data_IF_793512677179
#
_entry.id   IF_793512677179
#
_cell.length_a   1.000
_cell.length_b   1.000
_cell.length_c   1.000
_cell.angle_alpha   90.00
_cell.angle_beta   90.00
_cell.angle_gamma   90.00
#
_symmetry.space_group_name_H-M   'P 1'
#
loop_
_entity.id
_entity.type
_entity.pdbx_description
1 polymer ?
#
# COMPACT_ATOMS: atom_id res chain seq x y z
N UNK A 1 48.45 7.77 13.37
CA UNK A 1 49.25 6.76 12.53
C UNK A 1 48.10 6.53 11.53
N UNK A 2 48.97 6.18 10.10
CA UNK A 2 48.07 5.84 9.03
C UNK A 2 47.61 4.72 9.74
N UNK A 3 46.63 3.68 9.91
CA UNK A 3 46.35 2.39 9.87
C UNK A 3 46.43 1.62 8.68
N UNK A 4 47.14 0.86 8.01
CA UNK A 4 47.34 0.22 6.84
C UNK A 4 46.33 -1.25 7.10
N UNK A 5 44.98 -0.99 5.94
CA UNK A 5 44.65 -2.14 5.95
C UNK A 5 44.85 -3.27 5.39
N UNK A 6 45.76 -4.38 5.32
CA UNK A 6 45.73 -5.77 4.68
C UNK A 6 44.54 -6.27 4.41
N UNK A 7 44.19 -6.70 2.46
CA UNK A 7 43.21 -7.21 1.83
C UNK A 7 43.53 -9.08 2.11
N UNK A 8 42.68 -9.94 2.59
CA UNK A 8 43.24 -11.29 2.47
C UNK A 8 41.34 -11.88 1.81
N UNK A 9 41.34 -12.17 0.68
CA UNK A 9 39.77 -12.84 0.36
C UNK A 9 40.45 -14.02 0.44
N UNK A 10 39.14 -14.50 0.83
CA UNK A 10 39.13 -16.66 0.81
C UNK A 10 38.64 -16.49 -0.84
N UNK A 11 38.52 -17.69 -0.83
CA UNK A 11 38.46 -18.76 -2.39
C UNK A 11 37.19 -18.38 -2.60
N UNK A 12 36.18 -18.44 -1.86
CA UNK A 12 34.76 -18.04 -2.12
C UNK A 12 34.50 -16.73 -2.31
N UNK A 13 34.88 -15.71 -1.63
CA UNK A 13 35.07 -14.01 -1.57
C UNK A 13 35.47 -13.83 -3.19
N UNK A 14 36.82 -14.46 -3.22
CA UNK A 14 37.55 -14.30 -4.33
C UNK A 14 36.26 -14.53 -6.27
N UNK A 15 35.55 -15.89 -5.86
CA UNK A 15 34.84 -16.24 -6.93
C UNK A 15 33.66 -15.72 -6.80
N UNK A 16 33.12 -15.34 -5.89
CA UNK A 16 31.85 -14.22 -5.63
C UNK A 16 32.39 -12.81 -6.21
N UNK A 17 33.12 -12.05 -5.95
CA UNK A 17 34.22 -10.51 -6.67
C UNK A 17 33.92 -11.07 -7.80
N UNK A 18 34.75 -12.22 -8.86
CA UNK A 18 34.73 -12.57 -9.98
C UNK A 18 33.65 -12.53 -10.66
N UNK A 19 32.66 -13.11 -10.17
CA UNK A 19 31.17 -13.62 -10.62
C UNK A 19 30.56 -12.11 -11.24
N UNK A 20 31.18 -11.11 -9.77
CA UNK A 20 29.69 -10.24 -9.94
C UNK A 20 30.43 -9.26 -10.96
N UNK A 21 31.68 -9.38 -11.13
CA UNK A 21 32.69 -8.66 -12.18
C UNK A 21 32.20 -9.22 -13.66
N UNK A 22 31.93 -10.48 -14.03
CA UNK A 22 31.88 -11.70 -14.99
C UNK A 22 30.18 -11.37 -15.60
N UNK A 23 28.95 -10.43 -15.17
CA UNK A 23 27.79 -10.02 -15.59
C UNK A 23 27.24 -9.50 -14.69
N UNK A 24 25.85 -9.50 -15.28
CA UNK A 24 24.76 -8.29 -14.69
C UNK A 24 24.83 -7.20 -14.54
N UNK A 25 23.76 -6.74 -13.78
CA UNK A 25 23.92 -5.21 -13.99
C UNK A 25 23.67 -4.60 -12.37
N UNK A 26 24.71 -4.11 -12.21
CA UNK A 26 25.41 -3.53 -10.74
C UNK A 26 25.27 -1.96 -10.81
N UNK A 27 25.79 -1.64 -9.95
CA UNK A 27 25.96 -0.35 -9.44
C UNK A 27 27.13 -0.06 -9.47
N UNK A 28 27.71 0.99 -10.31
CA UNK A 28 29.09 1.60 -10.71
C UNK A 28 30.13 1.63 -9.54
N UNK A 29 29.48 1.81 -8.59
CA UNK A 29 30.00 1.76 -7.11
C UNK A 29 30.25 0.61 -6.20
N UNK A 30 29.58 -0.31 -6.51
CA UNK A 30 29.82 -1.92 -6.34
C UNK A 30 30.73 -2.57 -6.97
N UNK A 31 30.39 -2.44 -8.30
CA UNK A 31 31.81 -2.81 -9.17
C UNK A 31 33.19 -1.96 -8.86
N UNK A 32 33.30 -0.73 -8.92
CA UNK A 32 34.83 -0.07 -8.46
C UNK A 32 35.17 -0.61 -6.95
N UNK A 33 34.40 -1.12 -6.31
CA UNK A 33 34.67 -1.90 -4.70
C UNK A 33 35.13 -2.99 -5.16
N UNK A 34 34.49 -3.58 -5.60
CA UNK A 34 34.96 -4.92 -6.06
C UNK A 34 36.22 -5.24 -6.87
N UNK A 35 36.25 -4.69 -7.62
CA UNK A 35 37.97 -4.17 -8.58
C UNK A 35 38.69 -3.79 -7.49
N UNK A 36 38.72 -3.43 -6.48
CA UNK A 36 39.69 -2.43 -5.31
C UNK A 36 40.20 -3.83 -4.59
N UNK A 37 39.16 -4.38 -4.43
CA UNK A 37 39.11 -5.80 -3.45
C UNK A 37 39.85 -7.10 -4.04
N UNK A 38 40.12 -6.87 -5.56
CA UNK A 38 40.64 -8.08 -5.92
C UNK A 38 41.90 -7.41 -6.27
N UNK A 39 42.48 -6.54 -6.95
CA UNK A 39 43.36 -5.72 -6.60
C UNK A 39 44.30 -5.55 -5.28
N UNK A 40 43.72 -5.61 -4.54
CA UNK A 40 44.22 -5.25 -3.08
C UNK A 40 44.90 -6.32 -2.64
N UNK A 41 44.15 -7.66 -3.07
CA UNK A 41 44.49 -9.21 -2.34
C UNK A 41 45.25 -9.66 -3.55
N UNK A 42 45.61 -9.03 -4.88
CA UNK A 42 46.37 -9.45 -5.81
C UNK A 42 47.70 -8.65 -5.52
N UNK A 43 48.07 -8.17 -4.53
CA UNK A 43 49.36 -7.22 -3.87
C UNK A 43 49.75 -5.97 -4.73
N UNK A 44 48.13 -5.37 -5.53
CA UNK A 44 48.73 -3.99 -5.73
C UNK A 44 48.69 -2.75 -4.81
N UNK A 45 49.80 -2.07 -5.21
CA UNK A 45 49.70 -0.81 -4.48
C UNK A 45 48.05 0.02 -4.25
N UNK A 46 48.22 0.79 -3.07
CA UNK A 46 46.78 2.04 -3.15
C UNK A 46 46.92 2.55 -3.96
N UNK A 47 47.75 3.28 -4.72
CA UNK A 47 48.53 4.20 -5.94
C UNK A 47 47.91 3.88 -6.96
N UNK A 48 48.55 2.50 -7.36
CA UNK A 48 48.08 1.57 -8.65
C UNK A 48 46.96 1.20 -8.55
N UNK A 49 45.66 1.08 -7.09
CA UNK A 49 44.58 0.51 -7.20
C UNK A 49 43.80 1.39 -7.98
N UNK A 50 44.33 2.86 -6.98
CA UNK A 50 43.28 4.05 -7.43
C UNK A 50 43.49 4.80 -9.05
N UNK A 51 44.97 4.33 -9.62
CA UNK A 51 44.85 4.61 -10.70
C UNK A 51 44.16 3.77 -11.82
N UNK A 52 44.39 2.58 -11.69
CA UNK A 52 43.77 1.24 -13.00
C UNK A 52 41.84 1.69 -12.28
N UNK A 53 41.40 1.74 -11.55
CA UNK A 53 39.89 1.60 -11.08
C UNK A 53 39.24 3.19 -11.45
N UNK A 54 40.30 4.22 -11.75
CA UNK A 54 39.54 5.55 -11.51
C UNK A 54 38.98 6.00 -10.18
N UNK A 55 39.43 5.91 -9.15
CA UNK A 55 39.13 6.62 -8.04
C UNK A 55 39.92 6.96 -7.05
N UNK A 56 39.75 7.74 -6.15
CA UNK A 56 40.54 8.51 -5.28
C UNK A 56 40.95 7.52 -4.12
N UNK A 57 42.05 7.51 -3.58
CA UNK A 57 42.92 7.07 -2.65
C UNK A 57 42.15 6.46 -1.36
N UNK A 58 41.17 7.88 -0.88
CA UNK A 58 40.78 7.61 0.05
C UNK A 58 39.13 6.80 -0.18
N UNK A 59 39.11 6.64 -1.39
CA UNK A 59 38.05 5.33 -1.76
C UNK A 59 38.56 4.17 -1.45
N UNK A 60 39.71 3.90 -2.08
CA UNK A 60 40.67 2.65 -1.88
C UNK A 60 41.12 2.39 -0.18
N UNK A 61 41.07 3.27 0.77
CA UNK A 61 41.61 3.10 1.96
C UNK A 61 39.96 2.79 2.55
N UNK A 62 38.83 3.97 2.72
CA UNK A 62 37.75 3.35 2.87
C UNK A 62 36.51 1.22 2.58
N UNK A 63 36.89 1.17 1.39
CA UNK A 63 36.74 0.48 0.71
C UNK A 63 37.50 -1.11 1.55
N UNK A 64 39.22 -1.06 1.66
CA UNK A 64 40.09 -2.02 2.35
C UNK A 64 39.78 -1.59 3.60
N UNK A 65 39.07 -0.92 4.52
CA UNK A 65 39.14 -0.62 6.11
C UNK A 65 37.80 -1.81 6.33
N UNK A 66 36.62 -0.97 5.15
CA UNK A 66 35.26 -1.78 5.78
C UNK A 66 35.10 -2.97 5.10
N UNK A 67 36.04 -3.69 4.52
CA UNK A 67 36.42 -5.47 4.05
C UNK A 67 37.15 -5.59 5.81
N UNK A 68 37.81 -5.55 6.12
CA UNK A 68 38.50 -5.90 6.84
C UNK A 68 38.09 -5.83 8.21
N UNK A 69 37.29 -4.53 9.01
CA UNK A 69 37.00 -4.09 9.81
C UNK A 69 35.36 -4.92 9.58
N UNK A 70 35.13 -5.72 9.12
CA UNK A 70 33.75 -5.88 8.69
C UNK A 70 33.40 -7.15 7.85
N UNK A 71 32.76 -7.11 6.81
CA UNK A 71 32.89 -8.34 5.93
C UNK A 71 32.86 -8.08 4.59
N UNK A 72 32.66 -8.61 3.22
CA UNK A 72 32.50 -8.40 1.85
C UNK A 72 31.44 -7.54 1.50
N UNK A 73 29.73 -8.04 1.79
CA UNK A 73 29.09 -7.16 1.87
C UNK A 73 28.99 -6.06 2.34
N UNK A 74 29.80 -5.51 3.61
CA UNK A 74 29.71 -4.34 4.02
C UNK A 74 30.24 -3.21 3.31
N UNK A 75 31.69 -4.00 2.54
CA UNK A 75 32.66 -3.32 1.59
C UNK A 75 31.84 -2.75 0.36
N UNK A 76 31.26 -3.71 -0.23
CA UNK A 76 30.24 -3.39 -1.59
C UNK A 76 28.95 -2.69 -1.09
N UNK A 77 28.38 -3.02 -0.25
CA UNK A 77 27.15 -2.03 -0.48
C UNK A 77 27.21 -0.85 0.42
N UNK A 78 26.30 0.46 0.19
CA UNK A 78 25.66 1.47 0.63
C UNK A 78 25.15 0.92 2.49
N UNK A 79 25.65 1.50 3.33
CA UNK A 79 24.99 1.46 4.61
C UNK A 79 23.69 2.89 4.20
N UNK A 80 22.71 2.19 5.10
CA UNK A 80 21.03 3.19 4.65
C UNK A 80 21.34 4.11 5.25
N UNK A 81 21.15 5.68 4.82
CA UNK A 81 20.97 6.46 5.12
C UNK A 81 19.87 6.81 5.78
N UNK A 82 20.15 7.94 6.95
CA UNK A 82 18.82 7.91 7.47
C UNK A 82 18.33 9.07 6.80
N UNK A 83 17.08 8.91 6.34
CA UNK A 83 16.08 9.23 6.01
C UNK A 83 15.83 10.90 6.17
N UNK A 84 14.95 11.73 5.70
CA UNK A 84 14.30 12.89 6.45
C UNK A 84 13.31 12.31 7.42
N UNK A 85 13.73 13.35 8.44
CA UNK A 85 12.85 12.86 9.74
C UNK A 85 11.60 12.87 9.24
N UNK A 86 10.65 12.23 10.44
CA UNK A 86 9.24 12.20 10.09
C UNK A 86 8.74 13.24 10.84
N UNK A 87 7.81 13.76 9.84
CA UNK A 87 7.13 15.25 9.82
C UNK A 87 6.35 15.26 11.02
N UNK A 88 5.60 14.06 11.28
CA UNK A 88 4.73 13.97 12.73
C UNK A 88 5.98 13.16 13.54
N UNK A 89 5.71 13.72 14.87
CA UNK A 89 5.91 12.89 15.87
C UNK A 89 4.97 11.61 16.48
N UNK A 90 5.64 10.73 17.41
CA UNK A 90 4.90 10.00 17.76
C UNK A 90 3.73 10.16 18.56
N UNK A 91 3.48 11.13 19.35
CA UNK A 91 2.24 11.85 19.79
C UNK A 91 0.85 12.66 18.69
N UNK A 92 1.69 13.67 17.81
CA UNK A 92 1.03 13.90 16.99
C UNK A 92 0.42 12.88 15.49
N UNK A 93 0.74 11.99 15.63
CA UNK A 93 0.49 10.44 14.78
C UNK A 93 -0.68 9.51 15.65
N UNK A 94 -1.12 9.46 17.19
CA UNK A 94 -1.79 9.16 17.57
C UNK A 94 -3.03 10.30 17.89
N UNK A 95 -2.95 11.31 17.77
CA UNK A 95 -3.58 12.79 17.70
C UNK A 95 -4.74 12.78 16.59
N UNK A 96 -3.90 12.19 15.21
CA UNK A 96 -3.84 12.25 13.83
C UNK A 96 -4.80 10.89 13.98
N UNK A 97 -4.62 9.96 14.38
CA UNK A 97 -5.80 8.52 14.15
C UNK A 97 -7.17 8.84 15.30
N UNK A 98 -6.63 9.72 16.54
CA UNK A 98 -7.75 10.29 17.13
C UNK A 98 -8.57 11.03 16.18
N UNK A 99 -8.32 12.02 15.87
CA UNK A 99 -8.90 13.19 15.03
C UNK A 99 -9.89 12.23 13.79
N UNK A 100 -9.31 11.22 12.93
CA UNK A 100 -9.43 10.57 12.28
C UNK A 100 -11.26 9.58 12.47
N UNK A 101 -10.95 9.29 13.83
CA UNK A 101 -11.76 8.22 14.32
C UNK A 101 -12.71 9.16 14.78
N UNK A 102 -13.08 10.40 15.51
CA UNK A 102 -13.62 11.30 15.41
C UNK A 102 -14.46 11.93 14.27
N UNK A 103 -15.94 12.43 14.60
CA UNK A 103 -16.60 13.05 14.11
C UNK A 103 -16.12 13.54 12.78
N UNK A 104 -16.27 13.90 11.68
CA UNK A 104 -16.00 15.38 10.90
C UNK A 104 -16.28 16.51 11.70
N UNK A 105 -15.75 17.29 10.66
CA UNK A 105 -16.07 19.13 11.45
C UNK A 105 -17.86 19.10 10.66
N UNK A 106 -18.46 19.91 11.49
CA UNK A 106 -19.76 20.42 10.86
C UNK A 106 -20.37 20.81 9.88
N UNK A 107 -20.89 20.18 8.89
CA UNK A 107 -21.18 20.40 7.58
C UNK A 107 -20.55 19.82 6.91
N UNK A 108 -19.25 18.55 7.51
CA UNK A 108 -18.75 17.90 6.60
C UNK A 108 -19.13 16.65 6.40
N UNK A 109 -19.61 15.42 5.67
CA UNK A 109 -19.89 14.09 5.84
C UNK A 109 -18.87 13.48 6.72
N UNK A 110 -18.02 13.99 5.83
CA UNK A 110 -16.41 12.86 6.38
C UNK A 110 -15.20 13.63 6.44
N UNK A 111 -14.25 12.61 7.26
CA UNK A 111 -13.04 13.16 6.90
C UNK A 111 -12.25 13.33 5.61
N UNK A 112 -11.71 13.87 4.99
CA UNK A 112 -10.79 14.22 3.79
C UNK A 112 -9.58 14.18 3.89
N UNK A 113 -8.43 13.98 3.26
CA UNK A 113 -6.84 14.25 4.00
C UNK A 113 -7.24 15.86 3.98
N UNK A 114 -7.57 16.66 2.81
CA UNK A 114 -7.01 18.17 3.33
C UNK A 114 -7.86 18.76 4.47
N UNK A 115 -8.76 17.95 5.18
CA UNK A 115 -9.49 18.54 5.85
C UNK A 115 -9.16 17.79 7.61
N UNK A 116 -8.07 16.39 7.23
CA UNK A 116 -7.60 16.32 8.29
C UNK A 116 -5.93 16.87 8.42
N UNK A 117 -5.47 17.56 7.02
CA UNK A 117 -4.51 17.77 7.10
C UNK A 117 -4.55 19.43 7.67
N UNK A 118 -5.70 20.04 7.26
CA UNK A 118 -5.50 21.60 8.16
C UNK A 118 -6.23 21.30 9.64
N UNK A 119 -6.84 20.04 10.23
CA UNK A 119 -6.95 20.13 11.47
C UNK A 119 -5.81 19.91 12.61
N UNK A 120 -4.86 18.88 11.65
CA UNK A 120 -3.50 18.71 12.38
C UNK A 120 -2.64 20.36 12.57
N UNK A 121 -2.69 21.12 11.38
CA UNK A 121 -2.24 22.36 11.35
C UNK A 121 -2.72 23.10 12.51
N UNK A 122 -4.17 23.40 12.81
CA UNK A 122 -4.62 23.69 13.85
C UNK A 122 -4.14 23.15 14.94
N UNK A 123 -4.08 21.99 15.42
CA UNK A 123 -3.96 20.89 16.67
C UNK A 123 -2.49 21.01 17.37
N UNK A 124 -1.63 20.86 15.88
CA UNK A 124 -0.01 21.19 16.21
C UNK A 124 0.49 22.41 16.01
N UNK A 125 1.97 22.68 16.41
CA UNK A 125 2.74 23.68 15.91
C UNK A 125 2.87 23.74 14.31
N UNK A 126 2.74 22.70 13.86
CA UNK A 126 2.98 22.77 12.25
C UNK A 126 2.63 24.37 11.77
N UNK A 127 3.70 24.50 10.57
CA UNK A 127 3.32 25.73 9.74
C UNK A 127 2.26 25.00 8.45
N UNK A 128 2.30 24.02 8.29
CA UNK A 128 1.94 23.10 6.97
C UNK A 128 1.63 21.67 7.28
N UNK A 129 1.24 21.01 6.60
CA UNK A 129 0.88 19.58 6.48
C UNK A 129 0.01 19.02 5.52
N UNK A 130 1.11 18.30 4.93
CA UNK A 130 0.62 17.75 3.43
C UNK A 130 -0.36 16.88 3.23
N UNK A 131 -1.05 16.86 2.65
CA UNK A 131 -2.04 15.69 2.43
C UNK A 131 -1.43 14.34 2.44
N UNK A 132 -0.03 14.40 2.01
CA UNK A 132 0.75 12.77 1.72
C UNK A 132 1.13 12.15 2.88
N UNK A 133 1.68 13.29 3.69
CA UNK A 133 1.92 12.77 5.22
C UNK A 133 0.67 12.29 5.96
N UNK A 134 -0.31 12.92 5.70
CA UNK A 134 -1.49 12.21 6.33
C UNK A 134 -1.93 11.10 6.17
N UNK A 135 -1.79 11.13 4.51
CA UNK A 135 -2.22 9.96 4.02
C UNK A 135 -1.54 8.43 4.46
N UNK A 136 -0.06 9.05 4.00
CA UNK A 136 0.97 7.52 4.54
C UNK A 136 0.97 7.02 6.14
N UNK A 137 0.12 8.05 6.86
CA UNK A 137 0.43 7.45 8.20
C UNK A 137 -1.05 6.77 8.21
N UNK A 138 -2.13 7.23 8.03
CA UNK A 138 -3.41 6.16 7.74
C UNK A 138 -3.30 5.09 7.58
N UNK A 139 -2.25 5.15 6.28
CA UNK A 139 -2.25 3.80 5.15
C UNK A 139 -1.62 3.29 5.88
N UNK A 140 -0.16 3.47 7.34
CA UNK A 140 0.51 2.90 8.22
C UNK A 140 0.03 2.31 9.44
N UNK A 141 -1.03 3.17 9.69
CA UNK A 141 -2.57 2.77 10.58
C UNK A 141 -3.43 1.95 9.86
N UNK A 142 -3.39 1.36 8.99
CA UNK A 142 -4.39 0.87 8.71
C UNK A 142 -5.74 1.59 8.15
N UNK A 143 -6.09 2.79 8.27
CA UNK A 143 -7.40 3.53 8.49
C UNK A 143 -7.46 4.03 7.41
N UNK A 144 -8.64 4.58 7.08
CA UNK A 144 -9.24 4.53 5.74
C UNK A 144 -10.81 5.40 6.07
N UNK A 145 -10.71 6.50 6.69
CA UNK A 145 -11.60 7.70 7.71
C UNK A 145 -12.94 7.81 6.02
N UNK A 146 -11.91 7.87 5.33
CA UNK A 146 -13.93 7.71 4.50
C UNK A 146 -14.26 6.49 4.05
N UNK A 147 -13.97 5.44 4.51
CA UNK A 147 -14.96 4.06 4.40
C UNK A 147 -15.75 3.98 5.48
N UNK A 148 -16.74 3.00 5.27
CA UNK A 148 -17.93 3.17 6.11
C UNK A 148 -18.45 1.15 5.60
N UNK A 149 -17.78 0.00 6.64
CA UNK A 149 -18.64 -1.14 6.49
C UNK A 149 -20.14 -1.28 7.23
N UNK A 150 -20.77 -1.27 6.06
CA UNK A 150 -21.99 -1.80 6.82
C UNK A 150 -22.50 -3.32 7.14
N UNK A 151 -22.66 -3.73 8.09
CA UNK A 151 -22.90 -4.70 8.56
C UNK A 151 -24.40 -4.61 9.66
N UNK A 152 -25.37 -5.79 9.13
CA UNK A 152 -26.32 -6.47 9.55
C UNK A 152 -26.06 -7.76 10.12
N UNK A 153 -25.54 -7.62 11.48
CA UNK A 153 -25.11 -8.89 12.33
C UNK A 153 -26.30 -8.56 13.42
N UNK A 154 -27.13 -9.66 13.01
CA UNK A 154 -28.15 -9.36 14.48
C UNK A 154 -27.31 -10.19 15.88
N UNK A 155 -27.44 -9.70 16.94
CA UNK A 155 -26.79 -9.94 18.26
C UNK A 155 -27.12 -12.18 18.25
N UNK A 156 -26.44 -13.02 17.53
CA UNK A 156 -26.06 -14.12 17.56
C UNK A 156 -26.41 -14.96 19.13
N UNK A 157 -27.80 -14.68 19.72
CA UNK A 157 -28.18 -15.74 20.58
C UNK A 157 -28.82 -17.00 20.24
N UNK A 158 -29.03 -17.65 21.38
CA UNK A 158 -29.78 -19.21 21.44
C UNK A 158 -31.21 -18.97 20.82
N UNK A 159 -31.55 -17.92 20.80
CA UNK A 159 -33.26 -18.04 19.99
C UNK A 159 -32.39 -17.61 18.47
N UNK A 160 -31.55 -16.94 18.01
CA UNK A 160 -31.26 -16.88 16.55
C UNK A 160 -30.41 -18.01 16.03
N UNK A 161 -29.89 -18.96 16.67
CA UNK A 161 -29.57 -20.11 16.21
C UNK A 161 -30.64 -20.88 16.19
N UNK A 162 -31.34 -21.20 16.88
CA UNK A 162 -32.77 -22.10 16.82
C UNK A 162 -33.22 -21.82 15.42
N UNK A 163 -33.82 -20.36 15.55
CA UNK A 163 -34.66 -20.34 14.02
C UNK A 163 -33.85 -20.23 12.95
N UNK A 164 -32.62 -19.88 12.97
CA UNK A 164 -31.73 -20.37 11.45
C UNK A 164 -31.75 -21.61 11.28
N UNK A 165 -31.14 -22.59 12.77
CA UNK A 165 -31.34 -24.10 12.50
C UNK A 165 -32.82 -24.53 11.83
N UNK A 166 -34.04 -24.34 12.23
CA UNK A 166 -35.56 -24.39 11.70
C UNK A 166 -35.47 -23.53 10.40
N UNK A 167 -34.39 -23.39 9.61
CA UNK A 167 -35.26 -22.64 8.13
C UNK A 167 -33.81 -23.54 7.73
N UNK A 168 -32.59 -24.13 8.17
CA UNK A 168 -31.64 -24.87 7.01
C UNK A 168 -32.46 -26.10 7.35
N UNK A 169 -33.00 -26.83 8.29
CA UNK A 169 -33.54 -28.25 8.54
C UNK A 169 -34.85 -27.96 7.13
N UNK A 170 -35.46 -27.31 7.02
CA UNK A 170 -36.39 -26.85 5.80
C UNK A 170 -35.95 -26.99 4.77
N UNK A 171 -34.91 -26.42 4.46
CA UNK A 171 -33.93 -26.24 3.50
C UNK A 171 -33.48 -28.03 2.87
N UNK A 172 -33.31 -28.76 4.05
CA UNK A 172 -32.44 -29.92 3.62
C UNK A 172 -33.56 -31.41 3.57
N UNK A 173 -34.80 -30.92 3.58
CA UNK A 173 -35.72 -31.82 3.20
C UNK A 173 -36.51 -32.12 1.85
N UNK A 174 -36.10 -33.25 1.47
CA UNK A 174 -36.62 -33.66 0.71
C UNK A 174 -37.75 -33.48 -0.68
N UNK A 175 -37.53 -32.85 -1.61
CA UNK A 175 -38.20 -32.46 -2.70
C UNK A 175 -39.85 -32.42 -2.25
N UNK A 176 -40.59 -32.39 -2.16
CA UNK A 176 -42.62 -32.69 -2.15
C UNK A 176 -42.97 -31.89 -3.05
N UNK A 177 -43.64 -32.54 -4.59
CA UNK A 177 -44.58 -31.60 -4.89
C UNK A 177 -45.90 -31.38 -4.21
N UNK A 178 -46.16 -31.97 -3.49
CA UNK A 178 -47.70 -31.49 -3.01
C UNK A 178 -47.74 -30.08 -1.63
N UNK A 179 -45.86 -30.20 -1.27
CA UNK A 179 -45.48 -29.34 -0.13
C UNK A 179 -44.45 -28.26 -0.87
N UNK A 180 -44.11 -27.75 -2.10
CA UNK A 180 -43.25 -27.16 -2.54
C UNK A 180 -42.62 -26.19 -1.57
N UNK A 181 -40.82 -25.97 -1.50
CA UNK A 181 -40.66 -24.95 -0.88
C UNK A 181 -39.82 -23.61 -1.63
N UNK A 182 -40.58 -22.32 -1.51
CA UNK A 182 -40.95 -21.20 -2.17
C UNK A 182 -39.82 -20.24 -1.73
N UNK A 183 -39.23 -19.51 -2.35
CA UNK A 183 -38.31 -18.35 -2.18
C UNK A 183 -38.96 -17.38 -1.74
N UNK A 184 -40.02 -16.54 -1.09
CA UNK A 184 -40.46 -14.84 -1.48
C UNK A 184 -39.69 -13.90 -1.29
N UNK A 185 -39.50 -13.16 -1.86
CA UNK A 185 -38.76 -11.45 -1.63
C UNK A 185 -39.16 -10.76 -2.26
N UNK A 186 -39.47 -9.24 -2.00
CA UNK A 186 -39.65 -8.49 -2.40
C UNK A 186 -38.30 -7.05 -2.25
N UNK A 187 -38.65 -6.19 -3.45
CA UNK A 187 -37.64 -4.97 -3.94
C UNK A 187 -38.42 -3.89 -4.00
N UNK A 188 -38.45 -2.72 -3.55
CA UNK A 188 -38.65 -1.26 -3.96
C UNK A 188 -38.29 -0.62 -5.11
N UNK A 189 -38.88 -0.45 -6.10
CA UNK A 189 -38.80 -0.21 -7.51
C UNK A 189 -39.12 1.36 -7.47
N UNK A 190 -38.19 1.99 -7.59
CA UNK A 190 -38.19 2.81 -7.98
C UNK A 190 -38.92 3.05 -9.85
N UNK A 191 -40.00 4.13 -10.04
CA UNK A 191 -40.46 3.76 -11.60
C UNK A 191 -39.89 5.13 -11.78
N UNK A 192 -38.64 5.18 -12.55
CA UNK A 192 -38.54 6.26 -13.43
C UNK A 192 -38.65 6.42 -14.81
N UNK A 193 -39.05 7.54 -15.65
CA UNK A 193 -39.88 7.78 -16.91
C UNK A 193 -38.67 9.20 -17.04
N UNK A 194 -39.05 9.35 -18.90
CA UNK A 194 -37.69 10.26 -18.97
C UNK A 194 -38.61 11.50 -18.82
N UNK A 195 -38.10 12.49 -19.02
CA UNK A 195 -38.23 13.58 -19.13
C UNK A 195 -38.83 14.05 -20.50
N UNK A 196 -38.26 13.56 -21.72
CA UNK A 196 -37.58 13.81 -22.81
C UNK A 196 -38.12 13.17 -23.96
N UNK A 197 -38.37 13.02 -24.98
CA UNK A 197 -38.85 11.46 -25.84
C UNK A 197 -37.04 11.03 -25.88
N UNK A 198 -36.80 10.41 -26.25
CA UNK A 198 -35.25 9.57 -26.60
C UNK A 198 -35.05 9.81 -28.01
N UNK A 199 -34.06 10.05 -28.79
CA UNK A 199 -33.27 10.17 -29.79
C UNK A 199 -33.36 9.17 -30.28
N UNK A 200 -33.57 8.11 -31.80
CA UNK A 200 -33.58 6.94 -32.02
C UNK A 200 -32.21 7.02 -32.64
N UNK A 201 -32.03 5.49 -32.45
CA UNK A 201 -30.62 5.38 -32.86
C UNK A 201 -30.49 5.32 -34.42
N UNK A 202 -29.33 6.38 -35.05
CA UNK A 202 -28.90 5.83 -36.69
C UNK A 202 -27.89 5.28 -37.37
N UNK A 203 -27.38 4.72 -38.40
CA UNK A 203 -25.82 4.11 -38.84
C UNK A 203 -25.14 5.06 -37.87
N UNK A 204 -24.23 4.77 -37.15
CA UNK A 204 -22.94 5.51 -36.91
C UNK A 204 -23.46 6.55 -35.13
N UNK A 205 -24.81 6.40 -35.07
CA UNK A 205 -25.42 7.09 -33.72
C UNK A 205 -26.34 6.09 -33.14
N UNK A 206 -25.44 5.71 -31.61
CA UNK A 206 -26.16 5.26 -30.92
C UNK A 206 -27.57 6.24 -30.20
N UNK A 207 -28.85 5.39 -29.77
CA UNK A 207 -29.69 5.70 -29.06
C UNK A 207 -28.94 6.96 -28.25
N UNK A 208 -30.35 7.88 -27.41
CA UNK A 208 -29.68 9.10 -26.64
C UNK A 208 -31.29 9.33 -25.90
N UNK A 209 -30.50 9.50 -24.50
CA UNK A 209 -31.73 9.76 -23.50
C UNK A 209 -31.09 11.00 -22.92
N UNK A 210 -31.98 11.47 -22.05
CA UNK A 210 -31.99 12.70 -21.78
C UNK A 210 -31.51 12.29 -19.94
N UNK A 211 -30.56 12.85 -19.23
CA UNK A 211 -30.29 12.89 -18.19
C UNK A 211 -31.06 13.39 -17.52
N UNK A 212 -32.22 14.69 -17.42
CA UNK A 212 -33.49 14.71 -16.50
C UNK A 212 -34.21 13.57 -16.36
N UNK A 213 -34.98 13.22 -15.67
CA UNK A 213 -35.96 12.05 -15.11
C UNK A 213 -36.85 12.59 -14.57
N UNK A 214 -38.63 12.14 -14.97
CA UNK A 214 -39.35 12.25 -13.79
C UNK A 214 -39.57 10.67 -13.04
N UNK A 215 -39.50 11.16 -11.52
CA UNK A 215 -40.00 10.41 -10.38
C UNK A 215 -41.25 9.82 -10.30
N UNK A 216 -41.65 8.68 -10.77
CA UNK A 216 -43.24 8.20 -11.15
C UNK A 216 -43.50 7.83 -9.96
N UNK A 217 -43.13 7.45 -8.31
CA UNK A 217 -43.27 6.99 -7.52
C UNK A 217 -42.76 5.60 -7.30
N UNK A 218 -42.88 4.85 -6.63
CA UNK A 218 -42.16 3.64 -6.01
C UNK A 218 -43.38 2.32 -6.36
N UNK A 219 -42.65 1.26 -6.43
CA UNK A 219 -43.16 0.05 -6.31
C UNK A 219 -42.63 -1.18 -5.77
N UNK A 220 -43.44 -2.16 -5.24
CA UNK A 220 -42.55 -3.37 -4.54
C UNK A 220 -42.66 -4.04 -5.96
N UNK A 221 -41.24 -4.92 -6.27
CA UNK A 221 -41.26 -6.16 -6.91
C UNK A 221 -41.57 -7.08 -6.10
N UNK A 222 -42.32 -8.14 -6.38
CA UNK A 222 -42.31 -9.53 -5.46
C UNK A 222 -41.65 -10.64 -6.10
N UNK A 223 -40.93 -11.31 -6.12
CA UNK A 223 -40.00 -12.45 -6.91
C UNK A 223 -40.34 -13.58 -5.78
N UNK A 224 -40.79 -14.51 -6.85
CA UNK A 224 -40.87 -16.08 -6.05
C UNK A 224 -40.34 -16.95 -6.96
N UNK A 225 -39.26 -18.00 -6.53
CA UNK A 225 -38.43 -18.56 -6.92
C UNK A 225 -38.65 -20.23 -6.27
N UNK A 226 -38.86 -21.16 -6.95
CA UNK A 226 -39.27 -22.92 -6.71
C UNK A 226 -37.45 -23.06 -6.80
#
# INVERSE_FOLDING_TARGET
MNVRYRVELSQVERTELKTLLGGGKHASRKLKRAQILLAADAGASDEEIARSVGVGGSTVYRTKRRFVEGNLERALSEEPRPGAERKLSGKEEALLVATACAGPPKGRARWTLKLLAGAMVKLTEHKSLSRETVRRRLAENGLKPWRKDMWCIPLVDGEYVARMEDVLDLYAEAPDPEHPVVCFDESPVQLIGEARQPIPAEPGRLERYDYEYRRNGTVNLFVLLD
#
